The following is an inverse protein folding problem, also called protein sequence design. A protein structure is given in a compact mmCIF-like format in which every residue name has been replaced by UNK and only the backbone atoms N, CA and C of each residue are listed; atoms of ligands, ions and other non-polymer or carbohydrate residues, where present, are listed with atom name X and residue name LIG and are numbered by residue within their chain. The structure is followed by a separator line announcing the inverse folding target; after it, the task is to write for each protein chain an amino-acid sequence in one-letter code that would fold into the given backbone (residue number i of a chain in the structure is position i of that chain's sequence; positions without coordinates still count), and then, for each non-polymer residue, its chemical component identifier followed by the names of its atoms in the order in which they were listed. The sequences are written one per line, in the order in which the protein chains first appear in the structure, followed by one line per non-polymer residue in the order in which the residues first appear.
data_IF_727666267707
#
_entry.id   IF_727666267707
#
_cell.length_a   1.000
_cell.length_b   1.000
_cell.length_c   1.000
_cell.angle_alpha   90.00
_cell.angle_beta   90.00
_cell.angle_gamma   90.00
#
_symmetry.space_group_name_H-M   'P 1'
#
loop_
_entity.id
_entity.type
_entity.pdbx_description
1 polymer ?
#
# COMPACT_ATOMS: atom_id res chain seq x y z
N UNK A 1 7.86 5.88 4.69
CA UNK A 1 8.29 4.76 5.28
C UNK A 1 6.65 4.36 4.89
N UNK A 2 6.69 2.84 4.85
CA UNK A 2 5.21 2.54 5.46
C UNK A 2 5.67 0.81 5.93
N UNK A 3 4.76 0.48 6.71
CA UNK A 3 4.90 -1.08 7.19
C UNK A 3 4.25 -2.04 6.86
N UNK A 4 4.52 -3.13 6.38
CA UNK A 4 4.06 -4.47 5.98
C UNK A 4 3.45 -5.45 6.45
N UNK A 5 2.21 -5.74 6.89
CA UNK A 5 2.12 -7.05 7.33
C UNK A 5 2.03 -8.24 6.42
N UNK A 6 3.13 -8.75 6.48
CA UNK A 6 3.55 -10.36 5.63
C UNK A 6 3.32 -10.37 3.90
N UNK A 7 3.98 -10.80 3.39
CA UNK A 7 3.95 -11.65 2.32
C UNK A 7 5.17 -10.73 1.00
N UNK A 8 5.87 -10.97 0.18
CA UNK A 8 6.14 -10.33 -0.90
C UNK A 8 5.28 -9.98 -1.99
N UNK A 9 5.40 -8.86 -2.40
CA UNK A 9 4.03 -8.42 -3.83
C UNK A 9 5.58 -8.25 -5.07
N UNK A 10 5.47 -8.87 -6.13
CA UNK A 10 5.70 -9.48 -7.33
C UNK A 10 4.53 -8.61 -8.28
N UNK A 11 5.22 -7.65 -9.08
CA UNK A 11 4.43 -6.84 -9.82
C UNK A 11 5.33 -7.38 -11.43
N UNK A 12 4.22 -7.78 -12.23
CA UNK A 12 5.03 -7.76 -13.34
C UNK A 12 4.41 -7.06 -14.70
N UNK A 13 5.12 -6.10 -14.78
CA UNK A 13 5.01 -5.33 -16.10
C UNK A 13 5.16 -5.82 -17.08
N UNK A 14 3.90 -5.89 -17.93
CA UNK A 14 4.66 -6.16 -19.24
C UNK A 14 5.11 -5.08 -20.16
N UNK A 15 6.34 -5.10 -20.88
CA UNK A 15 6.71 -4.66 -21.77
C UNK A 15 5.73 -4.75 -23.08
N UNK A 16 5.62 -3.57 -23.69
CA UNK A 16 4.89 -3.39 -25.09
C UNK A 16 6.17 -3.03 -25.86
N UNK A 17 6.75 -3.88 -26.51
CA UNK A 17 7.48 -3.62 -27.44
C UNK A 17 6.37 -3.89 -28.64
N UNK A 18 6.99 -2.40 -29.59
CA UNK A 18 6.04 -2.48 -30.87
C UNK A 18 7.28 -2.99 -31.94
N UNK A 19 7.19 -3.92 -32.89
CA UNK A 19 7.73 -3.83 -33.98
C UNK A 19 7.26 -5.31 -35.15
N UNK A 20 6.79 -4.17 -36.29
CA UNK A 20 6.30 -4.43 -37.71
C UNK A 20 5.95 -5.56 -37.98
N UNK A 21 4.90 -4.97 -39.24
CA UNK A 21 4.57 -5.96 -40.25
C UNK A 21 4.79 -7.02 -40.53
N UNK A 22 4.09 -8.37 -40.87
CA UNK A 22 4.00 -9.53 -41.79
C UNK A 22 2.99 -10.42 -41.82
N UNK A 23 2.18 -10.64 -43.12
CA UNK A 23 1.18 -11.20 -43.58
C UNK A 23 1.49 -12.82 -43.35
N UNK A 24 0.62 -13.58 -43.07
CA UNK A 24 0.23 -15.25 -43.80
C UNK A 24 -0.72 -15.63 -42.85
N UNK A 25 -1.75 -16.18 -43.69
CA UNK A 25 -2.76 -16.91 -43.21
C UNK A 25 -2.88 -17.88 -42.16
N UNK A 26 -4.58 -17.95 -41.99
CA UNK A 26 -5.22 -18.61 -41.08
C UNK A 26 -5.11 -20.16 -40.94
N UNK A 27 -4.68 -20.68 -39.51
CA UNK A 27 -5.42 -21.85 -39.00
C UNK A 27 -5.75 -22.20 -37.72
N UNK A 28 -7.34 -22.08 -37.71
CA UNK A 28 -7.99 -22.56 -36.70
C UNK A 28 -7.81 -23.38 -35.74
N UNK A 29 -6.94 -23.56 -34.62
CA UNK A 29 -7.58 -24.37 -33.79
C UNK A 29 -7.75 -23.82 -32.22
N UNK A 30 -8.76 -24.46 -31.90
CA UNK A 30 -9.37 -24.25 -30.86
C UNK A 30 -8.19 -24.71 -30.21
N UNK A 31 -8.21 -23.50 -29.22
CA UNK A 31 -7.50 -23.85 -27.91
C UNK A 31 -8.64 -23.54 -26.46
N UNK A 32 -8.73 -24.79 -25.69
CA UNK A 32 -9.60 -24.92 -24.28
C UNK A 32 -8.85 -23.57 -23.84
N UNK A 33 -10.06 -23.02 -23.04
CA UNK A 33 -9.51 -21.70 -21.50
C UNK A 33 -9.35 -22.78 -20.62
N UNK A 34 -7.98 -22.94 -20.59
CA UNK A 34 -8.26 -23.22 -19.11
C UNK A 34 -7.41 -22.32 -18.26
N UNK A 35 -8.59 -21.68 -17.60
CA UNK A 35 -8.35 -20.61 -16.71
C UNK A 35 -8.31 -21.46 -15.03
N UNK A 36 -6.20 -20.61 -14.89
CA UNK A 36 -5.66 -21.19 -13.70
C UNK A 36 -6.29 -19.97 -12.79
N UNK A 37 -7.26 -20.40 -12.29
CA UNK A 37 -7.45 -19.95 -10.77
C UNK A 37 -6.39 -19.63 -9.85
N UNK A 38 -5.47 -19.03 -10.22
CA UNK A 38 -3.64 -18.62 -9.16
C UNK A 38 -5.51 -17.90 -7.85
N UNK A 39 -5.32 -18.91 -6.76
CA UNK A 39 -5.59 -18.89 -5.45
C UNK A 39 -5.12 -17.75 -4.84
N UNK A 40 -5.46 -16.77 -4.77
CA UNK A 40 -4.80 -15.89 -3.38
C UNK A 40 -5.08 -15.97 -2.41
N UNK A 41 -3.81 -16.89 -2.26
CA UNK A 41 -3.51 -16.87 -0.14
C UNK A 41 -3.78 -16.17 0.78
N UNK A 42 -5.20 -15.60 1.32
CA UNK A 42 -5.58 -15.32 2.53
C UNK A 42 -4.30 -14.67 3.24
N UNK A 43 -4.15 -13.41 2.94
CA UNK A 43 -3.25 -12.75 4.22
C UNK A 43 -3.04 -12.97 5.71
N UNK A 44 -3.09 -14.17 6.28
CA UNK A 44 -3.30 -14.01 7.56
C UNK A 44 -2.24 -12.88 8.38
N UNK A 45 -2.86 -12.36 9.83
CA UNK A 45 -2.15 -11.64 10.09
C UNK A 45 -1.86 -12.45 11.74
N UNK A 46 -0.44 -12.23 11.62
CA UNK A 46 0.72 -12.66 12.98
C UNK A 46 -0.03 -11.99 13.59
N UNK A 47 -0.73 -12.94 15.10
CA UNK A 47 -1.12 -11.56 16.09
C UNK A 47 0.05 -12.45 17.21
N UNK A 48 1.40 -11.36 17.75
CA UNK A 48 2.10 -11.92 18.81
C UNK A 48 1.57 -11.79 19.99
N UNK A 49 0.96 -13.01 20.91
CA UNK A 49 0.13 -12.65 22.23
C UNK A 49 0.90 -12.40 23.09
N UNK A 50 2.60 -12.81 23.30
CA UNK A 50 3.44 -13.05 24.50
C UNK A 50 3.85 -11.76 24.69
N UNK A 51 4.15 -10.23 24.15
CA UNK A 51 4.76 -9.44 23.88
C UNK A 51 4.48 -8.60 25.17
N UNK A 52 5.42 -8.60 25.92
CA UNK A 52 5.37 -7.38 26.80
C UNK A 52 5.59 -6.27 26.29
N UNK A 53 4.49 -5.60 26.20
CA UNK A 53 4.63 -4.20 25.29
C UNK A 53 5.28 -3.29 26.63
N UNK A 54 5.11 -3.50 27.69
CA UNK A 54 5.26 -1.93 28.81
C UNK A 54 7.22 -2.25 28.41
N UNK A 55 7.48 -2.82 28.24
CA UNK A 55 9.27 -3.61 27.89
C UNK A 55 10.00 -2.58 26.79
N UNK A 56 8.87 -2.33 25.51
CA UNK A 56 9.19 -1.96 24.24
C UNK A 56 9.26 -0.32 24.77
N UNK A 57 10.27 -0.22 23.92
CA UNK A 57 11.12 1.68 23.67
C UNK A 57 10.35 1.98 22.94
N UNK A 58 9.55 3.39 23.42
CA UNK A 58 8.07 3.87 22.40
C UNK A 58 8.84 5.23 22.34
N UNK A 59 10.18 5.48 22.28
CA UNK A 59 10.94 6.53 21.85
C UNK A 59 10.31 7.32 20.32
N UNK A 60 9.75 8.42 20.15
CA UNK A 60 9.33 8.81 19.27
C UNK A 60 10.36 9.04 18.29
N UNK A 61 10.47 8.46 16.97
CA UNK A 61 11.00 8.92 15.97
C UNK A 61 10.06 9.54 14.43
N UNK A 62 11.30 10.45 14.45
CA UNK A 62 10.30 11.22 13.14
C UNK A 62 11.46 10.67 11.47
N UNK A 63 9.47 10.32 10.87
CA UNK A 63 10.27 10.27 9.43
C UNK A 63 10.89 11.40 8.57
N UNK A 64 12.60 10.98 7.83
CA UNK A 64 12.93 11.82 6.97
C UNK A 64 13.76 11.19 5.66
N UNK A 65 14.55 11.62 5.41
CA UNK A 65 15.60 11.12 3.73
C UNK A 65 16.39 11.89 3.75
N UNK A 66 17.32 11.62 3.24
CA UNK A 66 18.91 12.11 2.72
C UNK A 66 18.23 12.09 1.07
N UNK A 67 18.79 13.50 1.22
CA UNK A 67 18.94 13.80 -0.86
C UNK A 67 20.19 13.71 -1.20
N UNK A 68 20.64 13.41 -2.03
CA UNK A 68 21.59 13.21 -2.72
C UNK A 68 21.50 14.01 -4.10
N UNK A 69 22.76 14.62 -4.66
CA UNK A 69 22.88 15.02 -6.33
C UNK A 69 23.76 13.56 -6.92
N UNK A 70 23.48 12.96 -6.37
CA UNK A 70 23.88 11.56 -7.50
C UNK A 70 23.20 10.92 -7.84
N UNK A 71 21.54 11.60 -7.97
CA UNK A 71 20.41 10.10 -8.44
C UNK A 71 20.72 8.61 -7.88
N UNK A 72 21.33 8.85 -6.72
CA UNK A 72 21.31 7.40 -6.03
C UNK A 72 20.21 7.59 -5.31
N UNK A 73 19.73 6.36 -4.71
CA UNK A 73 19.31 5.78 -3.75
C UNK A 73 19.06 6.87 -2.28
N UNK A 74 18.04 7.22 -1.85
CA UNK A 74 18.24 8.15 -1.09
C UNK A 74 18.46 7.42 0.16
N UNK A 75 19.30 7.93 1.23
CA UNK A 75 19.43 6.86 2.74
C UNK A 75 17.69 7.08 3.73
N UNK A 76 17.77 7.00 4.94
CA UNK A 76 17.05 7.32 5.79
C UNK A 76 17.49 7.62 7.34
N UNK A 77 16.59 6.82 8.44
CA UNK A 77 17.44 6.91 9.62
C UNK A 77 18.49 5.86 9.75
N UNK A 78 19.53 6.07 10.28
CA UNK A 78 20.95 5.52 10.47
C UNK A 78 21.11 4.98 11.47
N UNK A 79 19.98 5.07 12.89
CA UNK A 79 20.44 4.51 13.84
C UNK A 79 19.94 2.93 14.33
N UNK A 80 19.46 2.13 13.08
CA UNK A 80 18.77 0.72 12.92
C UNK A 80 18.33 0.29 11.91
N UNK A 81 18.14 -0.47 11.16
CA UNK A 81 17.58 -0.89 10.15
C UNK A 81 15.96 -1.57 9.97
N UNK A 82 15.47 -0.17 9.29
CA UNK A 82 13.66 -0.52 9.45
C UNK A 82 13.07 -1.93 8.62
N UNK A 83 13.77 -2.00 7.70
CA UNK A 83 13.98 -3.16 7.49
C UNK A 83 13.53 -4.59 8.23
N UNK A 84 14.12 -4.88 9.48
CA UNK A 84 14.27 -5.71 10.80
C UNK A 84 12.80 -5.84 11.02
N UNK A 85 11.72 -4.61 10.86
CA UNK A 85 10.83 -4.47 11.75
C UNK A 85 9.61 -4.27 9.81
N UNK A 86 9.89 -5.04 9.52
CA UNK A 86 9.13 -4.99 7.64
C UNK A 86 8.63 -3.60 7.55
N UNK A 87 9.31 -2.60 7.89
CA UNK A 87 9.12 -1.36 7.33
C UNK A 87 10.39 -0.76 6.15
N UNK A 88 9.31 -0.28 5.29
CA UNK A 88 10.16 0.13 3.83
C UNK A 88 10.00 1.96 3.62
N UNK A 89 11.00 2.44 2.81
CA UNK A 89 10.71 3.38 2.00
C UNK A 89 11.68 3.74 0.59
N UNK A 90 11.84 2.36 0.80
CA UNK A 90 12.47 2.29 -0.87
C UNK A 90 12.56 0.69 -0.99
N UNK A 91 12.02 0.17 -2.08
CA UNK A 91 12.50 -1.15 -2.64
C UNK A 91 13.95 -1.71 -3.59
N UNK A 92 14.22 -2.55 -2.71
CA UNK A 92 15.58 -2.70 -3.77
C UNK A 92 15.43 -3.64 -5.04
N UNK A 93 15.22 -2.56 -5.96
CA UNK A 93 15.06 -2.94 -7.26
C UNK A 93 16.48 -2.74 -8.37
N UNK A 94 16.08 -3.73 -9.40
CA UNK A 94 17.78 -3.78 -10.53
C UNK A 94 17.30 -2.80 -11.43
N UNK A 95 15.92 -2.61 -11.88
CA UNK A 95 15.19 -1.88 -13.02
C UNK A 95 14.76 -0.01 -12.22
N UNK A 96 14.60 1.02 -13.23
CA UNK A 96 14.30 1.91 -12.84
C UNK A 96 12.47 2.41 -12.63
N UNK A 97 12.65 1.64 -11.38
CA UNK A 97 10.82 1.83 -11.30
C UNK A 97 10.67 3.06 -9.91
N UNK A 98 9.43 3.30 -10.01
CA UNK A 98 8.61 4.63 -8.83
C UNK A 98 7.25 3.65 -8.44
N UNK A 99 7.56 3.59 -7.14
CA UNK A 99 6.20 3.29 -6.88
C UNK A 99 5.06 4.22 -6.26
N UNK A 100 4.55 4.53 -7.06
CA UNK A 100 3.24 5.64 -6.33
C UNK A 100 2.52 5.71 -5.02
N UNK A 101 2.81 6.18 -4.10
CA UNK A 101 1.89 6.41 -2.80
C UNK A 101 0.87 7.36 -2.60
N UNK A 102 -0.13 7.49 -1.79
CA UNK A 102 -0.63 8.70 -1.63
C UNK A 102 -1.66 8.69 0.06
N UNK A 103 -1.42 9.65 0.60
CA UNK A 103 -2.22 9.38 1.85
C UNK A 103 -3.26 10.31 2.01
N UNK A 104 -4.20 9.73 2.27
CA UNK A 104 -5.41 10.39 1.83
C UNK A 104 -6.75 10.76 3.32
N UNK A 105 -6.43 12.03 4.10
CA UNK A 105 -7.26 12.53 5.46
C UNK A 105 -8.47 13.21 4.75
N UNK A 106 -8.59 13.77 3.61
CA UNK A 106 -9.86 14.39 2.95
C UNK A 106 -9.90 14.18 1.49
N UNK A 107 -11.27 14.48 0.74
CA UNK A 107 -11.19 15.08 -0.79
C UNK A 107 -11.36 16.06 -0.70
N UNK A 108 -10.73 16.83 -1.96
CA UNK A 108 -10.50 18.23 -2.28
C UNK A 108 -11.17 17.80 -3.87
N UNK A 109 -11.74 17.57 -3.91
CA UNK A 109 -12.25 17.13 -5.68
C UNK A 109 -11.71 16.71 -6.28
N UNK A 110 -9.92 16.15 -6.00
CA UNK A 110 -9.15 15.54 -7.33
C UNK A 110 -8.92 14.25 -7.56
N UNK A 111 -9.01 13.77 -6.25
CA UNK A 111 -9.58 11.85 -6.16
C UNK A 111 -9.84 10.93 -7.42
N UNK A 112 -10.77 11.62 -8.37
CA UNK A 112 -11.42 11.01 -9.22
C UNK A 112 -10.89 11.23 -10.54
N UNK A 113 -10.37 11.83 -10.86
CA UNK A 113 -9.59 12.75 -12.03
C UNK A 113 -8.17 12.23 -11.81
N UNK A 114 -7.51 11.84 -10.54
CA UNK A 114 -6.05 11.03 -10.64
C UNK A 114 -6.63 9.96 -10.55
N UNK A 115 -7.59 8.97 -9.85
CA UNK A 115 -7.53 7.61 -10.75
C UNK A 115 -8.03 7.57 -11.99
N UNK A 116 -9.49 8.47 -12.69
CA UNK A 116 -8.88 8.32 -14.20
C UNK A 116 -7.26 8.33 -14.68
N UNK A 117 -6.73 9.09 -14.37
CA UNK A 117 -5.24 9.41 -14.73
C UNK A 117 -4.19 7.65 -15.04
N UNK A 118 -4.42 7.58 -13.67
CA UNK A 118 -3.32 6.43 -12.96
C UNK A 118 -4.44 4.91 -13.74
N UNK A 119 -5.44 5.19 -14.54
CA UNK A 119 -6.69 4.30 -14.70
C UNK A 119 -6.17 4.02 -16.64
N UNK A 120 -6.18 5.02 -17.39
CA UNK A 120 -5.64 5.80 -17.98
C UNK A 120 -4.20 5.44 -18.95
N UNK A 121 -3.32 5.34 -17.83
CA UNK A 121 -1.98 5.24 -18.00
C UNK A 121 -1.05 3.71 -17.37
N UNK A 122 -2.37 2.95 -16.85
CA UNK A 122 -2.06 1.67 -16.86
C UNK A 122 -1.47 1.30 -15.23
N UNK A 123 -1.53 2.47 -14.44
CA UNK A 123 -0.74 2.53 -13.15
C UNK A 123 -1.10 2.15 -12.30
N UNK A 124 -0.62 1.26 -11.08
CA UNK A 124 -1.60 0.73 -9.99
C UNK A 124 -0.30 1.87 -8.52
N UNK A 125 -1.29 2.24 -7.41
CA UNK A 125 -0.62 2.91 -6.73
C UNK A 125 -1.24 2.37 -5.34
N UNK A 126 -0.51 3.16 -4.26
CA UNK A 126 -0.95 2.41 -2.78
C UNK A 126 -1.83 3.68 -2.08
N UNK A 127 -2.83 4.19 -1.61
CA UNK A 127 -3.96 5.01 -0.58
C UNK A 127 -3.77 4.69 0.67
N UNK A 128 -3.10 4.95 1.42
CA UNK A 128 -3.02 5.20 2.70
C UNK A 128 -4.06 6.20 3.56
N UNK A 129 -5.55 5.34 3.72
CA UNK A 129 -6.48 5.86 3.88
C UNK A 129 -6.75 6.12 5.26
N UNK A 130 -7.51 7.22 6.11
CA UNK A 130 -8.26 7.13 7.12
C UNK A 130 -9.35 7.02 7.49
N UNK A 131 -10.34 6.67 8.32
CA UNK A 131 -11.40 6.52 8.53
C UNK A 131 -12.13 7.40 8.12
N UNK A 132 -11.87 8.51 8.35
CA UNK A 132 -12.63 9.74 8.27
C UNK A 132 -12.89 9.46 6.31
N UNK A 133 -11.57 9.90 5.64
CA UNK A 133 -11.61 9.82 4.50
C UNK A 133 -12.65 8.76 3.81
N UNK A 134 -12.49 7.43 4.46
CA UNK A 134 -13.38 6.22 4.06
C UNK A 134 -14.94 6.32 4.04
N UNK A 135 -15.11 6.75 5.58
CA UNK A 135 -16.84 7.06 5.65
C UNK A 135 -17.48 8.59 4.86
N UNK A 136 -16.45 9.51 4.08
CA UNK A 136 -16.96 10.48 3.38
C UNK A 136 -16.84 10.07 2.16
N UNK A 137 -15.98 9.44 1.46
CA UNK A 137 -16.19 8.64 0.01
C UNK A 137 -15.98 7.56 -0.27
N UNK A 138 -16.66 6.88 0.17
CA UNK A 138 -17.17 5.30 0.15
C UNK A 138 -17.02 4.74 -1.25
N UNK A 139 -17.28 5.79 -2.24
CA UNK A 139 -17.78 5.26 -3.57
C UNK A 139 -16.26 5.48 -4.34
N UNK A 140 -15.59 6.21 -3.65
CA UNK A 140 -13.86 6.63 -4.29
C UNK A 140 -13.76 5.55 -3.74
N UNK A 141 -13.46 5.06 -2.69
CA UNK A 141 -12.33 3.75 -2.34
C UNK A 141 -12.95 2.21 -2.66
N UNK A 142 -14.73 2.44 -3.09
CA UNK A 142 -14.55 1.34 -3.61
C UNK A 142 -14.22 1.14 -5.05
N UNK A 143 -14.09 2.27 -5.29
CA UNK A 143 -13.23 2.61 -7.33
C UNK A 143 -12.21 2.30 -7.23
N UNK A 144 -11.05 2.64 -5.83
CA UNK A 144 -9.91 2.32 -5.80
C UNK A 144 -9.21 0.60 -5.69
N UNK A 145 -10.10 -0.28 -5.38
CA UNK A 145 -10.01 -1.18 -5.18
C UNK A 145 -10.81 -1.49 -6.19
N UNK A 146 -11.74 -1.57 -7.05
CA UNK A 146 -12.13 -2.32 -7.95
C UNK A 146 -11.19 -1.99 -8.88
N UNK A 147 -10.60 -0.78 -9.61
CA UNK A 147 -8.97 -0.46 -10.31
C UNK A 147 -8.28 -1.07 -10.15
N UNK A 148 -8.03 -2.16 -8.69
CA UNK A 148 -6.83 -2.44 -8.77
C UNK A 148 -5.74 -1.72 -7.79
N UNK A 149 -5.74 -0.88 -7.42
CA UNK A 149 -5.43 -0.23 -6.52
C UNK A 149 -5.27 -0.75 -5.04
N UNK A 150 -3.89 -0.53 -4.30
CA UNK A 150 -3.46 -0.82 -2.83
C UNK A 150 -4.63 0.28 -2.35
N UNK A 151 -5.59 0.05 -1.45
CA UNK A 151 -5.99 0.80 0.30
C UNK A 151 -5.77 0.27 1.61
N UNK A 152 -5.06 1.05 1.85
CA UNK A 152 -3.82 0.64 3.46
C UNK A 152 -4.35 1.57 4.72
N UNK A 153 -3.58 1.18 5.61
CA UNK A 153 -4.81 1.85 6.66
C UNK A 153 -3.43 3.30 7.06
N UNK A 154 -4.48 4.17 7.27
CA UNK A 154 -3.97 5.39 7.97
C UNK A 154 -4.27 5.82 8.90
N UNK A 155 -4.86 4.80 9.78
CA UNK A 155 -5.57 5.06 11.20
C UNK A 155 -7.34 5.58 11.21
N UNK A 156 -7.53 5.91 12.30
CA UNK A 156 -9.09 6.43 12.75
C UNK A 156 -8.96 7.93 12.82
N UNK A 157 -8.30 8.59 13.56
CA UNK A 157 -8.24 9.88 13.63
C UNK A 157 -6.78 10.56 13.86
N UNK A 158 -5.77 9.96 12.87
CA UNK A 158 -4.16 10.51 12.32
C UNK A 158 -3.66 10.97 13.25
N UNK A 159 -3.24 10.44 14.90
CA UNK A 159 -2.91 10.69 15.35
C UNK A 159 -1.18 10.39 15.62
N UNK A 160 -0.55 10.97 16.47
CA UNK A 160 1.15 10.83 16.58
C UNK A 160 0.84 9.52 17.49
N UNK A 161 1.39 8.37 16.74
CA UNK A 161 1.48 6.91 16.80
C UNK A 161 1.71 6.72 18.41
N UNK A 162 3.26 7.18 18.56
CA UNK A 162 3.98 6.84 19.95
C UNK A 162 3.87 7.52 21.14
N UNK A 163 2.56 8.50 20.55
CA UNK A 163 2.25 9.41 22.25
C UNK A 163 0.46 8.59 22.34
N UNK A 164 0.17 7.35 21.83
CA UNK A 164 -0.43 6.55 22.30
C UNK A 164 -0.38 5.12 23.15
N UNK A 165 -1.08 4.91 24.27
CA UNK A 165 -0.88 3.26 24.42
C UNK A 165 -0.98 2.66 23.28
N UNK A 166 -0.55 1.08 23.78
CA UNK A 166 -0.46 -0.01 22.17
C UNK A 166 -2.10 -0.25 22.31
N UNK A 167 -2.80 -0.47 23.83
CA UNK A 167 -4.37 -0.65 23.22
C UNK A 167 -5.19 0.27 22.43
N UNK A 168 -4.60 1.92 22.21
CA UNK A 168 -4.84 3.02 21.71
C UNK A 168 -4.52 3.10 20.20
N UNK A 169 -3.58 2.58 20.05
CA UNK A 169 -2.87 1.97 18.78
C UNK A 169 -3.37 0.66 18.19
N UNK A 170 -3.52 -0.21 18.63
CA UNK A 170 -4.44 -1.51 18.26
C UNK A 170 -6.11 -1.02 17.79
N UNK A 171 -6.73 -0.02 18.56
CA UNK A 171 -8.01 0.52 18.25
C UNK A 171 -7.72 1.71 17.25
N UNK A 172 -6.79 2.52 16.83
CA UNK A 172 -6.74 2.64 15.62
C UNK A 172 -6.58 2.32 14.42
N UNK A 173 -5.47 1.09 14.35
CA UNK A 173 -5.70 0.24 13.29
C UNK A 173 -6.85 -0.75 13.39
N UNK A 174 -7.04 -1.45 13.99
CA UNK A 174 -7.85 -2.33 14.08
C UNK A 174 -9.82 -1.94 13.24
N UNK A 175 -9.69 -0.77 13.87
CA UNK A 175 -10.99 0.16 13.97
C UNK A 175 -11.17 0.72 12.59
N UNK A 176 -10.35 1.44 12.07
CA UNK A 176 -10.22 1.53 10.13
C UNK A 176 -10.63 0.16 9.50
N UNK A 177 -9.60 -0.89 9.99
CA UNK A 177 -10.15 -2.25 9.04
C UNK A 177 -11.05 -2.66 9.00
N UNK A 178 -11.93 -2.25 10.54
CA UNK A 178 -13.29 -2.95 10.35
C UNK A 178 -14.28 -1.93 9.68
N UNK A 179 -14.28 -0.92 9.96
CA UNK A 179 -15.13 0.16 9.32
C UNK A 179 -15.15 -0.05 7.58
N UNK A 180 -13.87 -0.13 6.91
CA UNK A 180 -13.41 -0.24 5.61
C UNK A 180 -14.37 -1.51 5.31
N UNK A 181 -14.19 -2.39 5.86
CA UNK A 181 -14.90 -3.93 5.55
C UNK A 181 -16.16 -3.47 5.56
N UNK A 182 -16.89 -3.14 6.68
CA UNK A 182 -18.08 -2.96 6.92
C UNK A 182 -19.01 -1.68 5.73
N UNK A 183 -17.99 -0.81 5.47
CA UNK A 183 -18.92 0.80 4.82
C UNK A 183 -18.71 0.01 3.21
N UNK A 184 -17.83 -0.74 2.99
CA UNK A 184 -16.94 -1.01 1.59
C UNK A 184 -17.47 -2.26 1.31
N UNK A 185 -17.79 -3.24 2.02
CA UNK A 185 -17.25 -4.89 1.70
C UNK A 185 -16.05 -4.86 1.14
N UNK A 186 -15.35 -4.48 0.93
CA UNK A 186 -13.39 -4.80 0.78
C UNK A 186 -12.47 -4.89 2.17
N UNK A 187 -12.00 -6.06 1.70
CA UNK A 187 -11.24 -6.09 2.78
C UNK A 187 -9.59 -4.93 2.69
N UNK A 188 -9.41 -4.22 3.98
CA UNK A 188 -8.15 -3.64 3.93
C UNK A 188 -6.85 -3.98 3.55
N UNK A 189 -5.81 -3.57 2.68
CA UNK A 189 -4.33 -4.31 2.27
C UNK A 189 -3.80 -3.83 3.04
N UNK A 190 -3.01 -4.71 3.90
CA UNK A 190 -2.17 -4.70 4.65
C UNK A 190 -0.82 -4.06 4.66
N UNK A 191 -1.00 -3.09 4.49
CA UNK A 191 0.19 -2.17 4.83
C UNK A 191 -0.48 -0.74 5.79
N UNK A 192 0.70 -0.64 6.35
CA UNK A 192 -0.08 0.69 7.50
C UNK A 192 1.53 1.98 7.05
N UNK A 193 0.95 3.14 6.98
CA UNK A 193 1.66 4.45 7.06
C UNK A 193 1.65 5.21 8.20
N UNK A 194 2.44 5.19 9.21
CA UNK A 194 2.62 6.31 10.30
C UNK A 194 1.88 7.47 9.95
N UNK A 195 0.73 7.96 10.33
CA UNK A 195 0.44 9.42 10.47
C UNK A 195 1.84 10.44 10.68
N UNK A 196 1.96 11.67 10.58
CA UNK A 196 2.91 12.55 10.19
C UNK A 196 4.40 11.89 10.33
N UNK A 197 4.48 10.73 9.63
CA UNK A 197 5.82 10.02 9.92
C UNK A 197 6.68 9.64 11.18
N UNK A 198 5.27 9.79 11.96
CA UNK A 198 6.22 9.55 13.70
C UNK A 198 5.67 7.89 13.64
N UNK A 199 6.95 7.18 14.56
CA UNK A 199 6.88 5.79 14.89
C UNK A 199 7.46 5.73 15.84
#
# INVERSE_FOLDING_TARGET
MWLRFGHSFTYNGGSNQNGKAGSVTEEKTKQEDTQSSKEVKKQERIIVEDTDYDAIDNTLYAWWFKRNDLHEQSGCQEDFEITDYNAYYVVPVSEKKIYLTFDCGYENGFTNDMLDVLKKEDVKAAFFVTQTFIRDNIDIVKRMKKEGHLVCNHTVTHPSMPSKTIEEQKNELLSCEKYMKEATGYEMDLFFRPPRGEY
#
